data_IF_062538968973
#
_entry.id   IF_062538968973
#
_cell.length_a   1.000
_cell.length_b   1.000
_cell.length_c   1.000
_cell.angle_alpha   90.00
_cell.angle_beta   90.00
_cell.angle_gamma   90.00
#
_symmetry.space_group_name_H-M   'P 1'
#
loop_
_entity.id
_entity.type
_entity.pdbx_description
1 polymer ?
#
# COMPACT_ATOMS: atom_id res chain seq x y z
N UNK A 1 -1.84 18.04 -16.25
CA UNK A 1 -0.91 16.58 -15.96
C UNK A 1 -1.30 16.20 -14.95
N UNK A 2 -2.11 14.76 -15.00
CA UNK A 2 -2.37 14.28 -13.44
C UNK A 2 -1.09 13.88 -12.73
N UNK A 3 -1.24 14.04 -11.52
CA UNK A 3 -0.13 13.68 -10.18
C UNK A 3 -0.45 12.23 -10.32
N UNK A 4 0.23 11.48 -10.37
CA UNK A 4 0.44 9.70 -9.67
C UNK A 4 0.59 9.77 -8.50
N UNK A 5 -0.05 9.69 -7.60
CA UNK A 5 0.78 9.64 -5.78
C UNK A 5 1.09 7.60 -6.30
N UNK A 6 2.06 7.39 -6.13
CA UNK A 6 2.38 5.95 -5.98
C UNK A 6 2.65 5.85 -4.08
N UNK A 7 1.81 5.02 -3.86
CA UNK A 7 1.50 4.76 -2.19
C UNK A 7 2.44 3.59 -2.32
N UNK A 8 2.95 3.56 -1.43
CA UNK A 8 3.62 2.04 -1.30
C UNK A 8 4.37 1.92 0.47
N UNK A 9 4.34 0.76 1.31
CA UNK A 9 4.56 0.56 2.65
C UNK A 9 6.04 -0.23 2.89
N UNK A 10 6.36 -0.37 3.59
CA UNK A 10 7.68 -1.15 3.79
C UNK A 10 7.24 -2.28 5.21
N UNK A 11 7.29 -3.31 4.63
CA UNK A 11 6.69 -4.26 5.75
C UNK A 11 7.89 -5.10 5.72
N UNK A 12 8.52 -6.39 7.17
CA UNK A 12 8.82 -6.80 7.17
C UNK A 12 7.98 -8.34 7.58
N UNK A 13 8.64 -9.83 6.87
CA UNK A 13 7.80 -11.15 6.96
C UNK A 13 9.45 -11.59 7.69
N UNK A 14 8.65 -12.97 8.22
CA UNK A 14 9.46 -13.68 8.17
C UNK A 14 10.08 -14.70 7.85
N UNK A 15 10.71 -15.77 7.89
CA UNK A 15 11.48 -16.82 7.00
C UNK A 15 10.15 -17.78 6.57
N UNK A 16 9.56 -18.69 8.10
CA UNK A 16 8.24 -19.42 7.44
C UNK A 16 7.46 -18.50 6.38
N UNK A 17 6.67 -17.58 6.41
CA UNK A 17 6.07 -16.28 5.72
C UNK A 17 6.46 -16.39 4.06
N UNK A 18 7.45 -16.02 4.59
CA UNK A 18 8.24 -15.80 3.27
C UNK A 18 8.93 -17.33 2.46
N UNK A 19 8.92 -18.50 3.17
CA UNK A 19 8.85 -19.36 2.70
C UNK A 19 7.37 -20.23 1.88
N UNK A 20 6.30 -19.78 2.87
CA UNK A 20 4.71 -19.61 2.48
C UNK A 20 4.60 -19.34 1.09
N UNK A 21 4.80 -18.24 1.66
CA UNK A 21 4.71 -17.07 -0.49
C UNK A 21 4.96 -17.26 -1.03
N UNK A 22 6.52 -17.76 -1.60
CA UNK A 22 7.36 -17.96 -2.40
C UNK A 22 6.48 -19.68 -2.63
N UNK A 23 6.31 -20.47 -2.19
CA UNK A 23 5.72 -21.91 -2.06
C UNK A 23 4.41 -21.62 -3.04
N UNK A 24 3.14 -20.70 -2.66
CA UNK A 24 2.35 -20.62 -3.12
C UNK A 24 2.50 -19.55 -4.78
N UNK A 25 3.28 -18.71 -4.97
CA UNK A 25 3.36 -17.52 -5.80
C UNK A 25 4.19 -18.89 -7.05
N UNK A 26 5.30 -19.73 -6.75
CA UNK A 26 5.31 -20.64 -7.59
C UNK A 26 4.78 -21.45 -8.29
N UNK A 27 3.79 -22.52 -7.58
CA UNK A 27 2.62 -22.74 -7.95
C UNK A 27 1.36 -22.13 -8.69
N UNK A 28 0.83 -20.98 -8.49
CA UNK A 28 0.32 -20.22 -9.27
C UNK A 28 0.44 -19.90 -10.66
N UNK A 29 -0.15 -20.09 -11.62
CA UNK A 29 0.20 -20.14 -12.73
C UNK A 29 0.45 -18.71 -13.50
N UNK A 30 -0.03 -17.59 -12.94
CA UNK A 30 0.09 -16.16 -13.60
C UNK A 30 0.61 -15.75 -13.01
N UNK A 31 0.86 -15.57 -11.25
CA UNK A 31 1.21 -14.84 -10.54
C UNK A 31 2.97 -15.53 -10.00
N UNK A 32 3.14 -16.67 -10.74
CA UNK A 32 4.80 -17.09 -10.22
C UNK A 32 5.70 -15.73 -11.55
N UNK A 33 5.29 -14.89 -12.12
CA UNK A 33 5.99 -14.21 -12.88
C UNK A 33 6.40 -12.94 -11.75
N UNK A 34 5.60 -12.95 -10.63
CA UNK A 34 5.83 -11.74 -9.78
C UNK A 34 7.44 -12.20 -9.04
N UNK A 35 7.74 -13.32 -8.76
CA UNK A 35 8.75 -14.04 -8.20
C UNK A 35 10.30 -13.81 -9.70
N UNK A 36 10.02 -13.51 -11.11
CA UNK A 36 11.16 -13.31 -11.49
C UNK A 36 11.19 -11.60 -11.80
N UNK A 37 10.48 -10.96 -11.90
CA UNK A 37 10.17 -9.60 -12.02
C UNK A 37 10.46 -9.06 -10.33
N UNK A 38 10.53 -9.55 -9.56
CA UNK A 38 11.78 -8.75 -8.21
C UNK A 38 10.62 -8.27 -7.22
N UNK A 39 9.39 -8.49 -7.56
CA UNK A 39 8.60 -7.94 -6.81
C UNK A 39 8.77 -8.75 -5.26
N UNK A 40 9.57 -10.02 -5.46
CA UNK A 40 9.39 -10.65 -4.01
C UNK A 40 10.94 -11.30 -4.25
N UNK A 41 11.96 -10.30 -3.71
CA UNK A 41 13.28 -10.51 -4.28
C UNK A 41 14.23 -11.62 -3.32
N UNK A 42 13.44 -12.55 -2.60
CA UNK A 42 14.23 -13.40 -2.26
C UNK A 42 14.61 -14.74 -2.69
N UNK A 43 15.52 -14.94 -3.27
CA UNK A 43 15.89 -16.11 -3.68
C UNK A 43 16.26 -17.32 -2.68
N UNK A 44 15.91 -18.57 -3.09
CA UNK A 44 15.65 -19.81 -2.17
C UNK A 44 16.93 -20.01 -1.66
N UNK A 45 18.28 -19.45 -1.66
CA UNK A 45 19.87 -19.43 -1.03
C UNK A 45 19.84 -18.62 -0.32
N UNK A 46 18.56 -17.58 0.35
CA UNK A 46 18.55 -16.38 1.03
C UNK A 46 17.61 -17.05 2.54
N UNK A 47 16.87 -18.33 2.39
CA UNK A 47 16.13 -18.19 3.63
C UNK A 47 17.21 -19.64 4.17
N UNK A 48 18.51 -19.95 4.14
CA UNK A 48 19.33 -20.17 5.33
C UNK A 48 19.96 -18.97 5.70
N UNK A 49 19.94 -18.06 5.58
CA UNK A 49 20.97 -17.09 5.74
C UNK A 49 19.82 -15.99 6.81
N UNK A 50 18.64 -15.54 6.07
CA UNK A 50 18.14 -14.46 6.66
C UNK A 50 16.96 -14.74 7.50
N UNK A 51 16.34 -14.13 8.84
CA UNK A 51 15.40 -14.56 9.46
C UNK A 51 13.98 -13.81 9.25
N UNK A 52 14.30 -12.47 8.95
CA UNK A 52 13.26 -11.42 7.61
C UNK A 52 13.96 -10.88 6.75
N UNK A 53 12.67 -10.73 5.92
CA UNK A 53 12.63 -10.27 4.36
C UNK A 53 11.81 -8.85 4.52
N UNK A 54 12.37 -8.15 3.82
CA UNK A 54 11.83 -6.64 3.67
C UNK A 54 11.37 -6.51 2.47
N UNK A 55 9.82 -6.00 2.50
CA UNK A 55 9.09 -5.96 1.43
C UNK A 55 9.21 -4.12 1.12
N UNK A 56 9.05 -4.32 0.06
CA UNK A 56 8.03 -2.90 -0.54
C UNK A 56 6.32 -3.63 -1.41
N UNK A 57 5.48 -2.60 -0.57
CA UNK A 57 4.57 -3.27 -1.17
C UNK A 57 3.35 -2.15 -1.33
N UNK A 58 2.72 -2.20 -2.93
CA UNK A 58 1.75 -1.54 -3.17
C UNK A 58 0.29 -2.58 -3.44
N UNK A 59 -0.87 -1.83 -3.65
CA UNK A 59 -1.96 -2.40 -4.45
C UNK A 59 -1.60 -3.86 -5.50
N UNK A 60 -0.74 -3.47 -6.37
CA UNK A 60 -0.70 -4.29 -7.04
C UNK A 60 -0.11 -5.46 -6.75
N UNK A 61 0.90 -5.50 -5.77
CA UNK A 61 1.19 -6.73 -5.01
C UNK A 61 1.16 -7.28 -4.17
N UNK A 62 -0.08 -6.82 -3.11
CA UNK A 62 -0.96 -7.17 -2.30
C UNK A 62 -1.52 -7.91 -2.68
N UNK A 63 -2.40 -7.30 -4.43
CA UNK A 63 -3.42 -7.97 -5.26
C UNK A 63 -2.78 -9.38 -5.49
N UNK A 64 -1.44 -9.51 -5.91
CA UNK A 64 -0.31 -10.15 -6.12
C UNK A 64 -0.34 -11.44 -5.05
N UNK A 65 -0.25 -11.39 -3.75
CA UNK A 65 0.15 -11.91 -2.42
C UNK A 65 -1.70 -12.64 -2.34
N UNK A 66 -2.79 -11.93 -2.15
CA UNK A 66 -3.91 -11.99 -1.58
C UNK A 66 -4.45 -13.27 -2.90
N UNK A 67 -4.23 -12.97 -4.57
CA UNK A 67 -4.90 -13.95 -5.48
C UNK A 67 -3.84 -15.58 -4.86
N UNK A 68 -2.48 -15.47 -5.04
CA UNK A 68 -1.97 -16.03 -4.77
C UNK A 68 -2.13 -17.41 -3.33
N UNK A 69 -2.47 -16.29 -2.16
CA UNK A 69 -2.66 -17.20 -1.11
C UNK A 69 -4.44 -17.83 -0.60
N UNK A 70 -5.19 -17.30 -1.49
CA UNK A 70 -6.82 -17.55 -1.80
C UNK A 70 -6.72 -18.23 -2.31
N UNK A 71 -6.50 -18.63 -3.59
CA UNK A 71 -6.80 -19.41 -4.77
C UNK A 71 -6.39 -21.09 -4.94
N UNK A 72 -5.67 -21.10 -3.60
CA UNK A 72 -4.85 -22.41 -3.31
C UNK A 72 -5.35 -22.93 -1.86
N UNK A 73 -5.68 -24.39 -1.54
CA UNK A 73 -6.26 -24.45 -0.21
C UNK A 73 -5.16 -26.16 -0.13
N UNK A 74 -4.11 -26.02 0.47
CA UNK A 74 -3.24 -27.04 0.76
C UNK A 74 -3.55 -28.08 2.05
N UNK A 75 -3.67 -29.72 1.58
CA UNK A 75 -4.36 -30.77 2.31
C UNK A 75 -3.37 -30.93 3.62
N UNK A 76 -2.95 -29.44 4.18
CA UNK A 76 -2.36 -29.85 5.21
C UNK A 76 -2.49 -28.59 6.03
N UNK A 77 -3.16 -29.31 7.24
CA UNK A 77 -4.15 -27.99 8.51
C UNK A 77 -3.07 -27.04 9.09
N UNK A 78 -1.66 -27.47 9.44
CA UNK A 78 -0.84 -26.86 9.93
C UNK A 78 -0.67 -25.44 9.05
N UNK A 79 -0.35 -25.64 7.29
CA UNK A 79 0.27 -24.72 6.78
C UNK A 79 -1.19 -23.89 6.09
N UNK A 80 -2.57 -24.59 6.50
CA UNK A 80 -3.81 -23.39 6.39
C UNK A 80 -3.56 -22.39 6.94
N UNK A 81 -3.18 -22.75 8.44
CA UNK A 81 -3.37 -21.80 9.86
C UNK A 81 -2.11 -20.75 9.56
N UNK A 82 -0.73 -21.14 9.33
CA UNK A 82 -0.13 -20.08 8.80
C UNK A 82 -0.46 -19.14 7.61
N UNK A 83 -1.27 -19.83 6.42
CA UNK A 83 -1.54 -19.32 5.34
C UNK A 83 -2.84 -18.23 6.30
N UNK A 84 -3.71 -18.67 6.83
CA UNK A 84 -4.59 -17.34 7.31
C UNK A 84 -4.20 -16.49 8.12
N UNK A 85 -2.74 -17.07 9.36
CA UNK A 85 -2.32 -15.76 9.78
C UNK A 85 -1.72 -14.43 9.18
N UNK A 86 -0.98 -14.99 7.47
CA UNK A 86 -0.55 -14.32 6.41
C UNK A 86 -1.40 -13.66 5.73
N UNK A 87 -2.22 -14.10 5.35
CA UNK A 87 -3.52 -13.69 5.05
C UNK A 87 -4.01 -12.12 5.27
N UNK A 88 -3.97 -12.65 6.93
CA UNK A 88 -5.23 -11.35 8.27
C UNK A 88 -3.61 -10.57 8.14
N UNK A 89 -2.02 -10.50 7.87
CA UNK A 89 -1.11 -9.48 8.01
C UNK A 89 -1.60 -8.72 6.57
N UNK A 90 -1.59 -9.34 5.44
CA UNK A 90 -1.78 -8.85 4.54
C UNK A 90 -3.29 -7.64 4.13
N UNK A 91 -4.13 -8.50 4.54
CA UNK A 91 -5.43 -7.65 4.58
C UNK A 91 -5.62 -6.12 5.43
N UNK A 92 -4.50 -6.28 6.41
CA UNK A 92 -4.25 -5.02 7.27
C UNK A 92 -3.11 -3.87 6.93
N UNK A 93 -2.23 -4.84 5.75
CA UNK A 93 -1.50 -4.08 5.06
C UNK A 93 -2.10 -3.09 4.08
N UNK A 94 -3.05 -4.11 3.21
CA UNK A 94 -4.39 -3.50 1.98
C UNK A 94 -4.93 -2.03 2.97
N UNK A 95 -5.72 -2.37 3.96
CA UNK A 95 -6.45 -1.04 4.84
C UNK A 95 -5.80 -0.19 5.08
N UNK A 96 -4.12 -0.03 5.22
CA UNK A 96 -3.27 1.05 5.38
C UNK A 96 -3.19 1.48 4.23
N UNK A 97 -2.61 0.67 2.99
CA UNK A 97 -2.78 1.53 1.52
C UNK A 97 -3.92 2.39 1.39
N UNK A 98 -5.15 1.59 1.55
CA UNK A 98 -6.46 2.16 1.16
C UNK A 98 -6.86 3.34 1.80
N UNK A 99 -6.21 3.28 3.24
CA UNK A 99 -6.77 4.39 3.60
C UNK A 99 -5.92 6.00 3.71
N UNK A 100 -4.87 5.78 3.04
CA UNK A 100 -3.67 6.46 2.43
C UNK A 100 -4.22 7.17 1.05
N UNK A 101 -4.87 6.18 0.20
CA UNK A 101 -5.28 6.61 -0.99
C UNK A 101 -6.86 7.35 -1.09
N UNK A 102 -7.49 7.06 0.31
CA UNK A 102 -8.97 7.59 0.22
C UNK A 102 -8.27 8.93 0.95
N UNK A 103 -7.54 9.25 1.73
CA UNK A 103 -6.98 10.73 2.27
C UNK A 103 -6.34 11.13 1.28
N UNK A 104 -5.46 10.67 0.44
CA UNK A 104 -5.15 12.19 -0.71
C UNK A 104 -6.38 12.25 -1.52
N UNK A 105 -7.40 11.28 -2.06
CA UNK A 105 -8.72 11.83 -2.87
C UNK A 105 -9.37 12.85 -2.25
N UNK A 106 -9.29 12.65 -1.33
CA UNK A 106 -10.17 13.71 -0.19
C UNK A 106 -8.86 15.05 -0.28
N UNK A 107 -7.88 15.33 -0.31
CA UNK A 107 -7.04 16.35 -0.03
C UNK A 107 -7.69 16.83 -1.45
N UNK A 108 -7.36 16.10 -2.51
CA UNK A 108 -7.31 16.44 -3.84
C UNK A 108 -8.84 16.85 -4.36
N UNK A 109 -9.89 16.42 -3.89
CA UNK A 109 -11.19 16.93 -4.55
C UNK A 109 -11.23 18.26 -3.25
N UNK A 110 -10.61 18.45 -2.28
CA UNK A 110 -10.71 19.67 -1.58
C UNK A 110 -10.08 20.98 -2.36
N UNK A 111 -9.25 20.36 -2.90
CA UNK A 111 -8.09 21.14 -4.00
C UNK A 111 -8.92 22.12 -5.09
N UNK A 112 -9.16 21.15 -6.01
CA UNK A 112 -10.38 21.55 -7.14
C UNK A 112 -11.46 21.89 -7.11
N UNK A 113 -11.78 21.80 -5.75
CA UNK A 113 -13.30 22.28 -5.00
C UNK A 113 -13.01 24.25 -5.69
N UNK A 114 -11.56 24.09 -4.14
CA UNK A 114 -11.10 25.62 -3.92
C UNK A 114 -10.71 26.25 -5.34
N UNK A 115 -10.04 25.75 -6.38
CA UNK A 115 -9.71 26.13 -7.23
C UNK A 115 -11.03 26.22 -8.42
N UNK A 116 -11.77 25.61 -8.19
CA UNK A 116 -13.09 25.73 -9.25
C UNK A 116 -13.73 26.91 -8.32
N UNK A 117 -13.88 27.19 -7.41
CA UNK A 117 -14.39 28.80 -6.48
C UNK A 117 -13.77 30.11 -7.14
N UNK A 118 -12.51 29.75 -6.76
CA UNK A 118 -11.84 30.57 -6.62
C UNK A 118 -11.34 31.56 -7.80
N UNK A 119 -11.21 30.56 -9.51
CA UNK A 119 -10.50 30.73 -10.73
C UNK A 119 -11.27 30.14 -11.41
N UNK A 120 -12.16 29.44 -11.52
CA UNK A 120 -12.94 28.42 -12.36
C UNK A 120 -12.48 27.94 -13.03
N UNK A 121 -12.35 27.58 -14.17
CA UNK A 121 -12.15 26.12 -15.08
C UNK A 121 -10.15 26.44 -14.88
N UNK A 122 -9.45 27.18 -14.64
CA UNK A 122 -8.29 27.25 -14.87
C UNK A 122 -7.38 25.63 -14.68
N UNK A 123 -6.13 25.72 -15.26
CA UNK A 123 -5.80 24.71 -16.01
C UNK A 123 -4.68 24.55 -14.72
N UNK A 124 -5.42 24.15 -13.25
CA UNK A 124 -4.36 24.26 -12.15
C UNK A 124 -4.10 22.20 -11.82
N UNK A 125 -2.97 21.96 -11.28
CA UNK A 125 -3.06 20.64 -10.67
C UNK A 125 -2.64 20.40 -9.58
N UNK A 126 -3.25 19.36 -9.07
CA UNK A 126 -3.15 18.82 -7.12
C UNK A 126 -1.76 18.50 -6.50
N UNK A 127 -1.43 19.75 -6.12
CA UNK A 127 -0.49 18.89 -5.33
C UNK A 127 -0.18 19.23 -3.75
N UNK A 128 0.44 18.46 -3.02
CA UNK A 128 -0.30 19.22 -1.50
C UNK A 128 0.95 20.59 -1.26
N UNK A 129 1.83 20.36 -2.03
CA UNK A 129 2.11 22.10 -1.87
C UNK A 129 1.41 22.98 -2.33
N UNK A 130 0.29 22.82 -3.07
CA UNK A 130 -0.42 23.68 -3.81
C UNK A 130 -1.69 23.83 -3.04
N UNK A 131 -2.19 22.82 -2.74
CA UNK A 131 -3.08 22.53 -1.92
C UNK A 131 -2.85 23.26 -0.61
N UNK A 132 -1.54 23.42 0.30
CA UNK A 132 -0.76 24.11 0.88
C UNK A 132 -0.97 25.97 0.72
N UNK A 133 -0.96 26.18 -0.26
CA UNK A 133 -0.76 27.46 -0.49
C UNK A 133 -2.27 27.96 -0.78
N UNK A 134 -3.34 27.61 -1.64
CA UNK A 134 -4.35 27.70 -0.94
C UNK A 134 -5.30 27.66 0.03
N UNK A 135 -4.56 26.61 0.49
CA UNK A 135 -5.64 26.71 2.30
C UNK A 135 -3.99 26.43 3.56
N UNK A 136 -3.66 27.57 4.17
CA UNK A 136 -2.89 27.87 5.16
C UNK A 136 -3.16 26.31 6.19
N UNK A 137 -2.10 25.36 6.58
CA UNK A 137 -2.24 24.57 7.78
C UNK A 137 -3.37 25.14 8.94
N UNK A 138 -3.06 26.97 8.91
CA UNK A 138 -3.38 27.58 10.46
C UNK A 138 -5.21 27.68 10.03
N UNK A 139 -5.81 27.75 8.60
CA UNK A 139 -7.32 27.51 8.53
C UNK A 139 -7.82 26.69 8.56
N UNK A 140 -6.70 25.30 8.87
CA UNK A 140 -7.24 24.21 9.34
C UNK A 140 -7.92 23.71 10.85
N UNK A 141 -8.68 24.43 11.18
CA UNK A 141 -9.46 24.47 12.46
C UNK A 141 -10.28 23.10 12.64
N UNK A 142 -10.31 22.17 12.10
CA UNK A 142 -10.75 20.71 12.58
C UNK A 142 -9.47 19.51 12.83
N UNK A 143 -9.18 19.15 13.93
CA UNK A 143 -8.94 17.79 13.50
C UNK A 143 -9.02 16.74 12.76
N UNK A 144 -8.27 16.41 11.73
CA UNK A 144 -8.29 15.38 10.67
C UNK A 144 -9.26 14.13 11.78
N UNK A 145 -9.83 13.27 10.65
CA UNK A 145 -10.74 11.97 11.10
C UNK A 145 -9.30 10.80 11.12
N UNK A 146 -9.25 10.05 11.97
CA UNK A 146 -8.39 8.73 12.13
C UNK A 146 -7.52 8.81 10.95
N UNK A 147 -8.62 8.50 10.16
CA UNK A 147 -8.07 7.99 8.74
C UNK A 147 -7.37 9.04 7.90
N UNK A 148 -7.35 10.62 7.70
CA UNK A 148 -6.20 11.20 7.12
C UNK A 148 -5.11 11.53 8.41
N UNK A 149 -5.26 11.50 9.74
CA UNK A 149 -3.89 11.60 10.54
C UNK A 149 -2.37 11.61 10.07
N UNK A 150 -2.15 10.31 9.63
CA UNK A 150 -0.85 10.21 8.54
C UNK A 150 -0.26 11.01 7.59
N UNK A 151 -1.69 11.47 6.68
CA UNK A 151 -1.44 12.57 5.66
C UNK A 151 -0.86 13.62 6.34
N UNK A 152 -1.90 14.12 7.10
CA UNK A 152 -2.22 15.39 8.36
C UNK A 152 -0.68 15.77 8.90
N UNK A 153 -0.55 14.54 9.40
CA UNK A 153 0.87 14.47 10.38
C UNK A 153 2.44 14.91 9.28
N UNK A 154 2.33 14.35 8.10
CA UNK A 154 3.52 14.41 6.92
C UNK A 154 3.00 15.87 6.76
N UNK A 155 1.66 16.83 6.26
CA UNK A 155 1.47 17.75 5.82
C UNK A 155 1.83 18.99 6.92
N UNK A 156 1.97 18.89 8.15
CA UNK A 156 2.74 19.76 9.35
C UNK A 156 4.00 19.50 9.03
N UNK A 157 4.73 18.68 8.59
CA UNK A 157 6.22 18.70 8.73
C UNK A 157 6.97 19.15 7.39
N UNK A 158 5.74 19.56 6.03
CA UNK A 158 6.45 20.08 5.01
C UNK A 158 6.53 21.86 5.54
#
# INVERSE_FOLDING_TARGET
MEVLYDIRIRVSINDIEAGLLYKYLKMHPVEKRCIREGYFGYFFKDFPQKREFDLMLNLETIDCCLRVLEDQDLNDPLENLLKRDLLEKIYQWADIINKEEYAIEYFQSNYYAICLEKYGDEDTYFSFENFLKEKPLQSLNRKPDKERLSIWRRLKNF
#
